data_IF_863501976936
#
_entry.id   IF_863501976936
#
_cell.length_a   1.000
_cell.length_b   1.000
_cell.length_c   1.000
_cell.angle_alpha   90.00
_cell.angle_beta   90.00
_cell.angle_gamma   90.00
#
_symmetry.space_group_name_H-M   'P 1'
#
loop_
_entity.id
_entity.type
_entity.pdbx_description
1 polymer ?
#
# COMPACT_ATOMS: atom_id res chain seq x y z
N UNK A 1 -11.34 -63.66 6.78
CA UNK A 1 -10.86 -62.39 8.35
C UNK A 1 -9.73 -62.32 7.17
N UNK A 2 -9.83 -60.97 6.33
CA UNK A 2 -9.00 -60.34 5.67
C UNK A 2 -9.86 -59.09 5.20
N UNK A 3 -10.85 -58.79 5.51
CA UNK A 3 -11.28 -57.35 5.23
C UNK A 3 -11.12 -56.08 6.74
N UNK A 4 -10.17 -56.52 8.12
CA UNK A 4 -9.70 -55.37 8.45
C UNK A 4 -8.42 -55.13 8.88
N UNK A 5 -7.66 -56.23 7.73
CA UNK A 5 -6.12 -55.57 8.06
C UNK A 5 -6.34 -54.57 6.78
N UNK A 6 -6.63 -54.48 5.62
CA UNK A 6 -6.47 -53.81 4.67
C UNK A 6 -7.04 -52.32 5.04
N UNK A 7 -7.76 -52.25 5.84
CA UNK A 7 -8.34 -50.76 6.51
C UNK A 7 -7.06 -50.29 7.73
N UNK A 8 -6.76 -50.85 8.03
CA UNK A 8 -5.20 -50.04 8.80
C UNK A 8 -4.37 -49.74 7.54
N UNK A 9 -3.61 -50.70 7.04
CA UNK A 9 -2.82 -50.66 5.48
C UNK A 9 -3.13 -48.79 5.11
N UNK A 10 -4.32 -49.11 4.49
CA UNK A 10 -4.73 -47.79 3.92
C UNK A 10 -4.80 -46.61 4.54
N UNK A 11 -5.23 -46.60 6.20
CA UNK A 11 -5.08 -45.19 6.94
C UNK A 11 -3.44 -45.01 7.43
N UNK A 12 -3.00 -46.18 7.30
CA UNK A 12 -0.92 -46.12 7.82
C UNK A 12 -0.50 -45.43 6.33
N UNK A 13 -1.00 -45.67 5.05
CA UNK A 13 -0.38 -45.01 4.00
C UNK A 13 -1.16 -43.39 3.57
N UNK A 14 -2.16 -42.95 3.97
CA UNK A 14 -2.34 -41.48 4.12
C UNK A 14 -1.74 -40.46 5.12
N UNK A 15 -1.14 -41.07 6.50
CA UNK A 15 -0.48 -40.79 7.02
C UNK A 15 0.88 -40.08 6.52
N UNK A 16 1.36 -41.21 5.37
CA UNK A 16 2.81 -40.88 4.87
C UNK A 16 2.77 -39.97 4.03
N UNK A 17 1.62 -39.43 3.19
CA UNK A 17 1.73 -38.71 2.62
C UNK A 17 1.24 -36.76 2.91
N UNK A 18 1.35 -36.55 4.30
CA UNK A 18 0.82 -35.70 4.85
C UNK A 18 2.17 -35.17 5.95
N UNK A 19 3.39 -35.59 5.59
CA UNK A 19 4.57 -34.76 6.13
C UNK A 19 5.24 -34.52 5.17
N UNK A 20 6.11 -33.55 5.68
CA UNK A 20 7.27 -32.94 5.27
C UNK A 20 7.21 -32.32 3.97
N UNK A 21 6.12 -30.96 3.51
CA UNK A 21 6.85 -29.76 2.61
C UNK A 21 7.70 -29.08 3.50
N UNK A 22 9.35 -29.30 3.80
CA UNK A 22 10.02 -28.44 4.12
C UNK A 22 10.75 -28.22 2.59
N UNK A 23 10.40 -26.85 2.41
CA UNK A 23 10.80 -26.41 1.14
C UNK A 23 12.23 -25.87 1.21
N UNK A 24 13.00 -26.65 1.51
CA UNK A 24 14.61 -26.86 1.17
C UNK A 24 14.72 -27.24 0.04
N UNK A 25 14.75 -25.14 -0.48
CA UNK A 25 14.90 -25.30 -1.95
C UNK A 25 16.39 -25.51 -2.09
N UNK A 26 16.94 -26.38 -2.85
CA UNK A 26 18.36 -27.30 -3.27
C UNK A 26 19.34 -26.38 -3.88
N UNK A 27 19.97 -25.77 -3.21
CA UNK A 27 21.14 -25.03 -3.79
C UNK A 27 22.31 -26.30 -4.71
N UNK A 28 22.10 -26.24 -5.67
CA UNK A 28 23.20 -27.11 -6.27
C UNK A 28 23.92 -26.75 -7.47
N UNK A 29 24.84 -26.05 -7.52
CA UNK A 29 25.82 -26.05 -7.97
C UNK A 29 25.43 -25.20 -9.79
N UNK A 30 26.08 -23.99 -9.95
CA UNK A 30 26.81 -23.46 -10.99
C UNK A 30 26.93 -24.70 -12.35
N UNK A 31 26.48 -24.06 -13.04
CA UNK A 31 26.50 -24.04 -14.75
C UNK A 31 26.66 -22.89 -14.67
N UNK A 32 28.47 -22.28 -15.23
CA UNK A 32 28.89 -21.19 -16.29
C UNK A 32 28.59 -21.66 -17.35
N UNK A 33 27.79 -21.29 -17.88
CA UNK A 33 27.46 -21.47 -19.43
C UNK A 33 27.78 -19.88 -20.06
N UNK A 34 28.82 -19.53 -20.03
CA UNK A 34 28.89 -18.16 -20.60
C UNK A 34 27.83 -18.27 -22.00
N UNK A 35 27.20 -16.99 -22.23
CA UNK A 35 26.06 -16.91 -23.23
C UNK A 35 25.12 -15.78 -23.23
N UNK A 36 25.52 -14.48 -23.23
CA UNK A 36 24.52 -13.50 -23.38
C UNK A 36 24.29 -12.74 -22.12
N UNK A 37 24.25 -11.59 -22.00
CA UNK A 37 24.23 -10.84 -20.82
C UNK A 37 22.59 -10.33 -20.59
N UNK A 38 22.21 -10.56 -19.99
CA UNK A 38 20.93 -10.55 -19.47
C UNK A 38 20.24 -9.08 -19.87
N UNK A 39 19.36 -8.80 -20.90
CA UNK A 39 18.59 -7.58 -20.77
C UNK A 39 18.87 -6.62 -19.57
N UNK A 40 20.03 -5.74 -19.30
CA UNK A 40 19.97 -4.59 -17.96
C UNK A 40 18.56 -3.97 -18.62
N UNK A 41 17.29 -4.25 -17.73
CA UNK A 41 16.19 -3.77 -17.38
C UNK A 41 16.53 -2.58 -16.97
N UNK A 42 17.48 -1.79 -17.68
CA UNK A 42 17.21 -0.27 -17.06
C UNK A 42 16.12 0.13 -17.27
N UNK A 43 14.75 -0.53 -17.05
CA UNK A 43 13.68 0.08 -16.44
C UNK A 43 13.50 1.22 -15.33
N UNK A 44 14.30 2.56 -15.96
CA UNK A 44 13.93 3.97 -15.17
C UNK A 44 12.46 3.59 -15.17
N UNK A 45 11.88 3.26 -13.86
CA UNK A 45 10.03 4.38 -13.69
C UNK A 45 10.37 5.34 -14.10
N UNK A 46 10.54 5.61 -14.95
CA UNK A 46 9.90 7.09 -15.94
C UNK A 46 8.71 7.47 -15.20
N UNK A 47 9.39 8.04 -14.22
CA UNK A 47 8.31 8.82 -13.11
C UNK A 47 6.99 9.75 -13.85
N UNK A 48 6.34 8.85 -14.39
CA UNK A 48 5.30 9.33 -15.18
C UNK A 48 4.11 10.41 -14.96
N UNK A 49 4.30 10.60 -13.74
CA UNK A 49 4.06 12.16 -12.74
C UNK A 49 4.67 12.98 -13.21
N UNK A 50 6.06 13.08 -14.02
CA UNK A 50 6.65 14.34 -14.48
C UNK A 50 6.13 14.88 -15.67
N UNK A 51 5.61 13.94 -16.74
CA UNK A 51 4.64 14.00 -17.96
C UNK A 51 3.31 14.81 -17.43
N UNK A 52 2.98 14.51 -16.69
CA UNK A 52 1.49 14.94 -15.95
C UNK A 52 2.05 17.13 -15.82
N UNK A 53 1.61 17.67 -16.40
CA UNK A 53 1.54 19.24 -16.35
C UNK A 53 0.77 19.36 -15.52
N UNK A 54 1.05 19.94 -14.06
CA UNK A 54 0.50 20.13 -12.93
C UNK A 54 -0.58 21.27 -13.57
N UNK A 55 -1.54 20.76 -13.61
CA UNK A 55 -2.87 22.18 -13.68
C UNK A 55 -2.79 22.93 -12.46
N UNK A 56 -2.78 23.80 -12.80
CA UNK A 56 -2.66 25.15 -11.90
C UNK A 56 -3.52 25.00 -10.47
N UNK A 57 -4.70 23.93 -11.01
CA UNK A 57 -5.57 23.96 -10.15
C UNK A 57 -5.03 22.82 -9.28
N UNK A 58 -4.01 21.64 -9.17
CA UNK A 58 -4.04 20.60 -8.37
C UNK A 58 -3.28 20.74 -7.14
N UNK A 59 -3.69 20.36 -5.56
CA UNK A 59 -3.04 20.49 -5.02
C UNK A 59 -2.97 19.09 -4.35
N UNK A 60 -1.39 18.95 -3.80
CA UNK A 60 -0.69 17.28 -3.78
C UNK A 60 -1.23 17.69 -1.85
N UNK A 61 -1.22 16.36 -1.37
CA UNK A 61 -1.81 16.17 0.00
C UNK A 61 -1.36 14.65 0.86
N UNK A 62 -1.29 14.21 1.81
CA UNK A 62 -0.83 12.83 2.27
C UNK A 62 -2.31 12.18 2.65
N UNK A 63 -2.91 10.89 2.13
CA UNK A 63 -4.27 11.07 3.17
C UNK A 63 -3.91 10.10 4.16
N UNK A 64 -3.85 10.50 5.17
CA UNK A 64 -3.59 9.83 6.73
C UNK A 64 -5.00 8.15 6.90
N UNK A 65 -5.97 8.93 6.19
CA UNK A 65 -7.62 7.71 6.59
C UNK A 65 -8.75 7.98 5.70
N UNK A 66 -9.61 7.49 5.48
CA UNK A 66 -10.93 7.92 4.81
C UNK A 66 -12.05 6.59 5.55
N UNK A 67 -13.11 7.67 6.06
CA UNK A 67 -14.14 7.07 6.97
C UNK A 67 -15.53 7.36 6.28
N UNK A 68 -16.38 6.66 6.90
CA UNK A 68 -17.73 6.68 5.83
C UNK A 68 -19.01 7.95 6.78
N UNK A 69 -17.92 8.82 7.98
CA UNK A 69 -18.75 9.86 8.06
C UNK A 69 -17.74 10.82 9.16
N UNK A 70 -18.17 12.08 9.26
CA UNK A 70 -17.20 13.33 9.90
C UNK A 70 -16.88 13.03 11.27
N UNK A 71 -17.91 12.38 11.85
CA UNK A 71 -17.87 12.25 13.27
C UNK A 71 -16.80 10.99 13.61
N UNK A 72 -16.84 9.62 12.71
CA UNK A 72 -15.62 8.97 13.13
C UNK A 72 -14.51 9.59 12.47
N UNK A 73 -14.17 10.23 11.63
CA UNK A 73 -13.19 10.95 11.17
C UNK A 73 -12.15 11.73 12.44
N UNK A 74 -13.10 12.91 13.33
CA UNK A 74 -13.14 13.71 13.96
C UNK A 74 -12.53 12.75 15.44
N UNK A 75 -13.16 11.63 15.82
CA UNK A 75 -12.61 10.98 17.11
C UNK A 75 -11.15 10.27 16.83
N UNK A 76 -11.01 9.99 15.10
CA UNK A 76 -9.91 9.26 14.95
C UNK A 76 -8.82 10.03 15.01
N UNK A 77 -8.47 11.65 14.71
CA UNK A 77 -8.14 12.77 14.82
C UNK A 77 -6.61 12.66 16.32
N UNK A 78 -7.36 11.79 17.05
CA UNK A 78 -6.36 11.75 18.59
C UNK A 78 -5.37 11.48 18.40
N UNK A 79 -5.49 10.59 17.21
CA UNK A 79 -4.04 8.86 16.92
C UNK A 79 -3.00 10.15 16.70
N UNK A 80 -3.33 11.01 15.88
CA UNK A 80 -2.25 11.67 14.73
C UNK A 80 -1.55 12.76 15.72
N UNK A 81 -1.54 13.34 16.92
CA UNK A 81 -1.34 13.74 18.02
C UNK A 81 -1.02 15.26 17.90
N UNK A 82 0.18 15.28 17.56
CA UNK A 82 1.43 16.59 16.93
C UNK A 82 0.74 16.84 15.82
N UNK A 83 0.20 16.23 14.84
CA UNK A 83 -0.21 16.42 13.62
C UNK A 83 -1.22 17.29 13.36
N UNK A 84 -2.23 17.48 14.36
CA UNK A 84 -3.69 18.12 14.12
C UNK A 84 -3.35 19.75 13.79
N UNK A 85 -2.44 20.52 13.62
CA UNK A 85 -2.22 21.67 13.27
C UNK A 85 -2.34 21.61 11.53
N UNK A 86 -1.64 20.55 10.63
CA UNK A 86 -1.91 20.77 9.54
C UNK A 86 -2.51 19.50 8.82
N UNK A 87 -3.37 18.64 9.78
CA UNK A 87 -4.68 18.14 9.29
C UNK A 87 -5.62 18.79 8.62
N UNK A 88 -6.63 18.39 8.20
CA UNK A 88 -7.20 19.08 7.73
C UNK A 88 -8.48 17.76 6.99
N UNK A 89 -10.03 18.03 7.11
CA UNK A 89 -11.12 16.98 6.59
C UNK A 89 -11.29 17.48 5.22
N UNK A 90 -11.30 16.12 4.81
CA UNK A 90 -12.13 17.18 2.59
C UNK A 90 -13.15 16.00 2.87
N UNK A 91 -13.90 16.15 2.41
CA UNK A 91 -15.27 15.64 1.90
C UNK A 91 -15.65 15.10 0.16
N UNK A 92 -15.03 13.87 -0.07
CA UNK A 92 -15.12 13.18 -0.93
C UNK A 92 -16.57 12.52 -1.69
N UNK A 93 -16.58 12.18 -3.40
CA UNK A 93 -17.60 11.47 -3.23
C UNK A 93 -16.97 10.25 -3.65
N UNK A 94 -17.14 8.98 -3.18
CA UNK A 94 -16.90 7.76 -4.17
C UNK A 94 -18.23 7.03 -4.29
N UNK A 95 -18.42 6.38 -5.19
CA UNK A 95 -19.59 5.56 -6.05
C UNK A 95 -20.97 5.66 -5.35
N UNK A 96 -20.93 7.26 -5.52
CA UNK A 96 -22.54 8.07 -5.00
C UNK A 96 -23.03 8.20 -3.30
N UNK A 97 -21.20 7.40 -2.55
CA UNK A 97 -21.21 7.96 -1.13
C UNK A 97 -20.55 8.94 -0.68
N UNK A 98 -20.86 9.35 0.23
CA UNK A 98 -19.85 10.33 1.09
C UNK A 98 -18.65 9.65 1.64
N UNK A 99 -17.49 10.26 1.64
CA UNK A 99 -16.46 9.50 2.05
C UNK A 99 -15.69 10.57 2.70
N UNK A 100 -15.00 10.40 4.01
CA UNK A 100 -14.41 11.75 4.77
C UNK A 100 -12.90 11.26 4.83
N UNK A 101 -11.98 12.25 4.17
CA UNK A 101 -10.69 12.16 4.21
C UNK A 101 -9.91 12.71 5.00
N UNK A 102 -9.03 11.81 6.07
CA UNK A 102 -7.81 13.29 6.87
C UNK A 102 -7.19 13.01 6.09
N UNK A 103 -6.45 14.44 5.67
CA UNK A 103 -5.50 14.66 4.98
C UNK A 103 -4.83 15.65 5.31
N UNK A 104 -3.07 15.31 5.53
CA UNK A 104 -2.13 16.05 5.89
C UNK A 104 -1.29 16.92 5.21
N UNK A 105 -0.81 18.53 5.52
CA UNK A 105 -0.24 19.59 4.36
C UNK A 105 -1.44 19.74 2.88
N UNK A 106 -0.63 20.77 2.55
CA UNK A 106 -1.27 21.18 1.19
C UNK A 106 -0.05 21.66 0.26
N UNK A 107 0.33 20.85 -0.61
CA UNK A 107 1.81 21.29 -1.38
C UNK A 107 1.11 21.40 -3.06
N UNK A 108 1.86 22.38 -3.72
CA UNK A 108 1.75 22.41 -4.81
C UNK A 108 2.13 21.83 -6.11
N UNK A 109 3.22 21.35 -5.01
CA UNK A 109 3.85 20.13 -6.59
C UNK A 109 4.15 18.86 -5.28
N UNK A 110 3.91 17.68 -6.49
CA UNK A 110 4.16 16.48 -6.12
C UNK A 110 5.38 16.05 -5.00
N UNK A 111 6.39 16.22 -5.29
CA UNK A 111 7.82 16.24 -5.10
C UNK A 111 7.66 16.68 -3.09
N UNK A 112 6.80 17.68 -2.74
CA UNK A 112 7.17 18.04 -1.77
C UNK A 112 6.14 17.42 -1.06
N UNK A 113 4.70 16.67 -1.43
CA UNK A 113 3.98 15.78 -0.86
C UNK A 113 4.86 14.55 -0.40
N UNK A 114 5.74 14.20 -1.38
CA UNK A 114 6.77 12.91 -1.40
C UNK A 114 7.31 12.79 0.46
N UNK A 115 8.33 14.59 -0.14
CA UNK A 115 9.43 14.82 1.23
C UNK A 115 8.14 14.41 2.73
N UNK A 116 6.98 15.45 2.09
CA UNK A 116 6.70 15.34 3.97
C UNK A 116 6.18 13.89 4.19
N UNK A 117 5.53 13.21 3.37
CA UNK A 117 5.23 12.03 3.68
C UNK A 117 6.37 11.07 4.14
N UNK A 118 7.59 11.05 3.52
CA UNK A 118 8.97 10.19 4.10
C UNK A 118 9.19 10.76 5.42
N UNK A 119 9.06 12.08 5.58
CA UNK A 119 9.22 12.67 7.25
C UNK A 119 8.57 12.47 7.94
N UNK A 120 7.21 11.93 7.77
CA UNK A 120 5.97 11.66 8.23
C UNK A 120 6.04 10.17 8.80
N UNK A 121 6.57 8.81 7.85
CA UNK A 121 6.84 7.85 7.73
C UNK A 121 8.09 7.60 8.69
N UNK A 122 9.09 8.53 8.67
CA UNK A 122 10.57 8.52 9.39
C UNK A 122 9.92 8.53 11.19
N UNK A 123 9.10 9.53 11.11
CA UNK A 123 8.75 10.10 12.83
C UNK A 123 7.74 9.77 13.17
N UNK A 124 6.66 8.24 12.34
CA UNK A 124 5.56 7.26 13.04
C UNK A 124 5.64 6.23 11.86
N UNK A 125 6.19 5.55 12.19
CA UNK A 125 6.32 4.30 11.12
C UNK A 125 5.12 3.71 10.89
N UNK A 126 4.25 3.52 11.95
CA UNK A 126 3.41 2.96 12.48
C UNK A 126 1.80 3.29 11.72
N UNK A 127 2.03 4.73 10.84
CA UNK A 127 0.63 5.20 10.21
C UNK A 127 1.12 4.79 8.77
N UNK A 128 -0.25 4.31 8.21
CA UNK A 128 -0.40 4.16 6.80
C UNK A 128 -0.56 5.67 6.34
N UNK A 129 -0.31 5.67 4.70
CA UNK A 129 -0.71 6.52 4.28
C UNK A 129 -0.35 6.84 2.54
N UNK A 130 -1.45 7.43 1.81
CA UNK A 130 -1.16 7.45 0.11
C UNK A 130 -1.09 8.54 0.21
N UNK A 131 -0.60 9.51 -0.99
CA UNK A 131 -0.54 10.74 -1.85
C UNK A 131 -1.99 10.63 -2.74
N UNK A 132 -2.51 11.95 -2.14
CA UNK A 132 -3.45 12.52 -2.90
C UNK A 132 -3.40 13.24 -4.24
N UNK A 133 -3.74 13.67 -4.83
CA UNK A 133 -3.82 15.04 -5.64
C UNK A 133 -5.45 15.30 -6.10
N UNK A 134 -5.69 16.82 -5.46
CA UNK A 134 -7.02 17.09 -5.14
C UNK A 134 -7.16 18.35 -6.48
N UNK A 135 -8.17 18.22 -6.94
CA UNK A 135 -8.30 19.91 -7.39
C UNK A 135 -8.85 20.79 -6.56
N UNK A 136 -8.34 22.01 -7.15
CA UNK A 136 -8.90 23.30 -6.46
C UNK A 136 -10.21 23.41 -6.53
N UNK A 137 -10.76 23.10 -7.43
CA UNK A 137 -12.39 23.12 -7.87
C UNK A 137 -13.21 22.44 -6.76
N UNK A 138 -12.84 21.37 -6.31
CA UNK A 138 -13.08 20.32 -5.66
C UNK A 138 -13.05 20.71 -4.30
N UNK A 139 -12.17 21.68 -3.71
CA UNK A 139 -11.99 22.34 -2.47
C UNK A 139 -13.52 23.51 -2.16
N UNK A 140 -13.67 23.64 -3.50
CA UNK A 140 -14.41 25.15 -3.08
C UNK A 140 -15.99 24.75 -3.26
N UNK A 141 -16.78 23.48 -3.25
CA UNK A 141 -17.49 22.62 -3.21
C UNK A 141 -17.77 22.15 -2.33
N UNK A 142 -17.32 22.47 -1.07
CA UNK A 142 -17.97 21.91 0.20
C UNK A 142 -18.54 22.87 1.29
#
# INVERSE_FOLDING_TARGET
MVLRLYQHVFILLLFALTGCISSAIWVGTEIVRQGEPAPESDLEYEDLAAYLEPTVDTIYSVQLGAYSSKEIALKSLDRFGSLDEELWIYEAKSNGKALILILYGRFAQRSAAVAAADQLQSLHPDIEFWLRALSRESLQSS
#
